data_IF_407143315931
#
_entry.id   IF_407143315931
#
_cell.length_a   1.000
_cell.length_b   1.000
_cell.length_c   1.000
_cell.angle_alpha   90.00
_cell.angle_beta   90.00
_cell.angle_gamma   90.00
#
_symmetry.space_group_name_H-M   'P 1'
#
loop_
_entity.id
_entity.type
_entity.pdbx_description
1 polymer ?
#
# COMPACT_ATOMS: atom_id res chain seq x y z
N UNK A 1 20.02 8.80 25.13
CA UNK A 1 20.24 8.33 23.43
C UNK A 1 20.39 7.30 23.12
N UNK A 2 20.04 6.85 22.53
CA UNK A 2 19.92 4.67 21.79
C UNK A 2 21.37 5.28 21.39
N UNK A 3 22.04 4.11 21.58
CA UNK A 3 23.33 3.89 20.81
C UNK A 3 23.17 3.96 19.28
N UNK A 4 23.60 4.25 18.28
CA UNK A 4 24.19 4.68 16.80
C UNK A 4 24.62 3.13 16.42
N UNK A 5 24.64 2.41 16.94
CA UNK A 5 25.02 1.11 16.56
C UNK A 5 23.91 0.52 15.18
N UNK A 6 24.27 0.75 13.92
CA UNK A 6 23.38 -0.24 12.84
C UNK A 6 23.86 -1.25 12.97
N UNK A 7 22.89 -2.47 12.98
CA UNK A 7 22.76 -3.81 12.55
C UNK A 7 22.46 -4.37 11.54
N UNK A 8 23.18 -5.35 10.61
CA UNK A 8 22.81 -5.70 9.58
C UNK A 8 22.58 -7.22 9.80
N UNK A 9 21.42 -7.64 9.38
CA UNK A 9 21.26 -9.52 9.46
C UNK A 9 21.61 -9.87 8.07
N UNK A 10 22.30 -11.00 7.90
CA UNK A 10 22.75 -11.62 6.81
C UNK A 10 22.52 -13.13 7.10
N UNK A 11 22.22 -13.74 6.43
CA UNK A 11 22.07 -15.36 6.14
C UNK A 11 22.56 -15.91 5.19
N UNK A 12 23.26 -17.49 5.58
CA UNK A 12 23.77 -17.90 4.47
C UNK A 12 23.28 -19.56 4.52
N UNK A 13 23.40 -19.78 3.27
CA UNK A 13 22.87 -21.08 2.35
C UNK A 13 23.19 -22.71 3.55
N UNK A 14 24.67 -22.33 3.63
CA UNK A 14 25.28 -23.26 5.06
C UNK A 14 25.93 -22.76 5.82
N UNK A 15 26.19 -23.50 7.05
CA UNK A 15 26.98 -23.43 8.18
C UNK A 15 28.65 -22.91 7.50
N UNK A 16 28.67 -23.69 6.55
CA UNK A 16 30.56 -23.45 6.22
C UNK A 16 30.34 -22.34 5.59
N UNK A 17 29.52 -21.77 5.10
CA UNK A 17 29.89 -20.29 4.28
C UNK A 17 29.48 -19.33 5.03
N UNK A 18 29.00 -19.50 6.54
CA UNK A 18 28.67 -18.33 7.74
C UNK A 18 29.92 -18.40 8.16
N UNK A 19 30.63 -19.51 8.72
CA UNK A 19 32.61 -19.64 8.99
C UNK A 19 33.16 -19.13 7.83
N UNK A 20 32.95 -19.13 6.77
CA UNK A 20 33.94 -18.22 5.96
C UNK A 20 33.76 -16.90 6.00
N UNK A 21 32.83 -16.60 5.93
CA UNK A 21 32.51 -15.04 6.00
C UNK A 21 32.62 -14.37 7.39
N UNK A 22 32.10 -15.23 8.42
CA UNK A 22 32.65 -14.91 9.77
C UNK A 22 34.13 -14.18 10.10
N UNK A 23 34.93 -15.22 9.66
CA UNK A 23 36.45 -15.09 9.19
C UNK A 23 37.16 -13.61 8.40
N UNK A 24 36.28 -13.43 7.53
CA UNK A 24 36.60 -12.53 6.82
C UNK A 24 35.76 -10.77 7.20
N UNK A 25 34.82 -10.96 7.97
CA UNK A 25 34.21 -9.75 8.80
C UNK A 25 34.23 -9.44 9.55
N UNK A 26 34.83 -10.43 10.36
CA UNK A 26 35.28 -9.74 12.00
C UNK A 26 36.40 -9.63 11.95
N UNK A 27 36.38 -8.08 12.60
CA UNK A 27 37.66 -6.99 12.26
C UNK A 27 37.97 -6.13 11.18
N UNK A 28 37.04 -6.47 10.62
CA UNK A 28 37.27 -5.72 8.97
C UNK A 28 37.22 -4.42 9.03
N UNK A 29 38.14 -3.57 8.83
CA UNK A 29 37.86 -1.86 8.53
C UNK A 29 37.11 -1.33 7.70
N UNK A 30 36.26 -0.81 7.62
CA UNK A 30 35.26 -0.39 6.75
C UNK A 30 34.82 1.10 6.93
N UNK A 31 35.35 1.84 6.01
CA UNK A 31 35.07 3.66 6.31
C UNK A 31 35.20 4.41 7.64
N UNK A 32 36.24 3.75 8.51
CA UNK A 32 37.10 4.36 9.73
C UNK A 32 36.40 3.16 10.67
N UNK A 33 35.21 1.99 10.64
CA UNK A 33 34.88 1.78 11.24
C UNK A 33 34.58 0.50 11.48
N UNK A 34 35.47 -0.39 12.40
CA UNK A 34 35.37 -2.10 13.05
C UNK A 34 34.20 -2.78 12.88
N UNK A 35 34.02 -3.46 12.16
CA UNK A 35 33.11 -4.57 12.14
C UNK A 35 32.72 -5.47 12.97
N UNK A 36 32.24 -6.23 14.01
CA UNK A 36 31.79 -7.07 14.30
C UNK A 36 30.79 -8.25 14.28
N UNK A 37 30.96 -9.32 14.40
CA UNK A 37 30.03 -10.20 13.77
C UNK A 37 29.74 -10.74 15.32
N UNK A 38 27.90 -11.43 15.36
CA UNK A 38 27.44 -12.08 16.10
C UNK A 38 26.87 -12.69 15.99
N UNK A 39 27.03 -14.21 15.84
CA UNK A 39 25.66 -15.00 15.91
C UNK A 39 24.48 -14.64 16.62
N UNK A 40 23.55 -14.03 15.99
CA UNK A 40 22.11 -13.72 16.20
C UNK A 40 21.63 -14.70 17.28
N UNK A 41 21.28 -14.57 18.36
CA UNK A 41 20.81 -15.52 19.36
C UNK A 41 19.26 -15.57 18.67
N UNK A 42 18.59 -17.33 19.15
CA UNK A 42 17.33 -17.59 18.82
C UNK A 42 16.89 -16.34 19.16
N UNK A 43 15.94 -15.44 18.21
CA UNK A 43 14.56 -15.47 18.59
C UNK A 43 13.57 -15.78 19.52
N UNK A 44 13.85 -14.84 21.02
CA UNK A 44 12.82 -16.16 21.53
C UNK A 44 11.34 -15.87 20.81
N UNK A 45 10.45 -16.93 20.86
CA UNK A 45 9.61 -17.07 20.20
C UNK A 45 8.52 -16.13 20.76
N UNK A 46 7.97 -15.74 21.98
CA UNK A 46 7.17 -15.59 22.64
C UNK A 46 7.85 -13.35 22.72
N UNK A 47 8.98 -13.57 22.25
CA UNK A 47 9.66 -12.07 22.72
C UNK A 47 8.53 -10.65 22.36
N UNK A 48 7.57 -11.17 21.47
CA UNK A 48 6.68 -10.49 21.25
C UNK A 48 5.44 -10.17 22.29
N UNK A 49 5.17 -11.21 22.77
CA UNK A 49 4.53 -11.31 24.14
C UNK A 49 5.12 -10.56 25.82
N UNK A 50 6.13 -10.56 25.48
CA UNK A 50 7.30 -10.56 26.39
C UNK A 50 7.00 -8.60 26.64
N UNK A 51 7.67 -8.06 25.57
CA UNK A 51 7.73 -6.55 24.76
C UNK A 51 5.79 -5.98 25.58
N UNK A 52 5.00 -6.87 25.03
CA UNK A 52 3.47 -6.19 25.32
C UNK A 52 3.50 -6.26 26.98
N UNK A 53 3.62 -7.40 27.87
CA UNK A 53 3.48 -7.29 29.11
C UNK A 53 4.49 -6.43 29.83
N UNK A 54 5.64 -6.07 29.74
CA UNK A 54 6.75 -4.70 29.76
C UNK A 54 6.15 -3.43 29.66
N UNK A 55 5.22 -3.25 28.33
CA UNK A 55 4.80 -2.42 27.95
C UNK A 55 3.46 -1.79 29.26
N UNK A 56 2.82 -2.38 29.22
CA UNK A 56 1.44 -2.74 30.62
C UNK A 56 2.26 -2.42 32.03
N UNK A 57 3.35 -3.09 31.81
CA UNK A 57 3.84 -2.88 33.27
C UNK A 57 4.52 -1.54 33.68
N UNK A 58 4.82 -0.78 32.57
CA UNK A 58 5.24 0.64 32.63
C UNK A 58 3.99 1.94 32.41
N UNK A 59 2.99 1.15 32.26
CA UNK A 59 1.64 2.20 31.78
C UNK A 59 1.05 2.63 33.03
N UNK A 60 1.48 2.14 34.34
CA UNK A 60 1.04 2.31 36.00
C UNK A 60 0.87 3.73 36.27
N UNK A 61 1.86 4.86 35.37
CA UNK A 61 2.34 6.56 35.34
C UNK A 61 1.48 6.81 34.10
N UNK A 62 0.02 7.81 35.10
CA UNK A 62 -0.59 8.61 34.43
C UNK A 62 -0.80 9.09 32.91
N UNK A 63 -1.73 8.90 32.73
CA UNK A 63 -2.52 9.49 30.92
C UNK A 63 -2.58 10.49 31.32
N UNK A 64 -2.23 11.41 30.30
CA UNK A 64 -3.01 12.57 29.81
C UNK A 64 -3.86 12.00 29.21
N UNK A 65 -5.37 13.18 29.15
CA UNK A 65 -6.75 13.21 29.25
C UNK A 65 -6.78 13.13 27.30
N UNK A 66 -6.81 12.25 26.61
CA UNK A 66 -7.55 11.90 25.40
C UNK A 66 -8.91 12.85 25.29
N UNK A 67 -8.83 14.14 24.51
CA UNK A 67 -9.85 14.29 24.57
C UNK A 67 -11.33 13.57 23.32
N UNK A 68 -12.74 13.07 24.19
CA UNK A 68 -13.09 12.32 22.98
C UNK A 68 -14.01 12.95 22.10
N UNK A 69 -13.71 12.86 20.92
CA UNK A 69 -14.27 13.61 19.90
C UNK A 69 -15.80 12.29 19.37
N UNK A 70 -16.78 12.41 19.78
CA UNK A 70 -18.02 11.62 20.10
C UNK A 70 -18.58 12.13 18.27
N UNK A 71 -18.80 10.68 17.62
CA UNK A 71 -19.69 10.97 16.64
C UNK A 71 -20.85 9.80 16.68
N UNK A 72 -21.89 11.03 16.50
CA UNK A 72 -23.17 10.77 16.65
C UNK A 72 -23.50 9.47 15.88
N UNK A 73 -24.17 8.62 15.97
CA UNK A 73 -25.55 7.86 14.88
C UNK A 73 -26.87 8.73 14.39
N UNK A 74 -27.12 8.50 13.15
CA UNK A 74 -28.17 9.12 13.13
C UNK A 74 -28.89 8.53 11.87
N UNK A 75 -29.70 7.66 11.89
CA UNK A 75 -30.51 7.32 11.22
C UNK A 75 -31.57 7.70 10.90
N UNK A 76 -32.11 7.52 9.38
CA UNK A 76 -33.65 7.98 8.81
C UNK A 76 -33.75 9.41 8.40
N UNK A 77 -34.19 9.50 7.17
CA UNK A 77 -35.14 9.26 6.64
C UNK A 77 -35.00 9.81 5.05
N UNK A 78 -35.99 9.41 3.88
CA UNK A 78 -36.04 9.67 2.13
C UNK A 78 -36.76 10.60 2.41
N UNK A 79 -36.64 11.35 1.27
CA UNK A 79 -37.29 12.10 0.57
C UNK A 79 -36.72 12.05 -0.64
N UNK A 80 -37.42 11.47 -1.84
CA UNK A 80 -37.47 11.72 -3.44
C UNK A 80 -37.69 12.81 -4.11
N UNK A 81 -37.18 12.80 -5.16
CA UNK A 81 -37.34 13.38 -6.29
C UNK A 81 -36.44 13.84 -7.51
N UNK A 82 -37.16 13.25 -8.94
CA UNK A 82 -36.01 14.19 -10.05
C UNK A 82 -35.30 13.39 -10.95
N UNK A 83 -36.24 12.51 -11.58
CA UNK A 83 -35.88 12.17 -13.22
C UNK A 83 -34.69 12.93 -13.94
N UNK A 84 -33.73 12.35 -14.02
CA UNK A 84 -32.60 12.09 -15.69
C UNK A 84 -32.68 11.04 -16.08
N UNK A 85 -33.53 9.96 -17.03
CA UNK A 85 -32.73 9.12 -17.58
C UNK A 85 -32.13 9.87 -19.09
N UNK A 86 -31.58 9.64 -19.72
CA UNK A 86 -29.78 8.58 -20.13
C UNK A 86 -28.84 8.85 -21.35
N UNK A 87 -27.58 8.75 -21.41
CA UNK A 87 -27.13 7.74 -22.11
C UNK A 87 -25.82 7.58 -21.85
N UNK A 88 -25.31 6.33 -22.17
CA UNK A 88 -24.10 5.85 -22.31
C UNK A 88 -23.06 5.62 -20.89
N UNK A 89 -22.94 4.28 -21.09
CA UNK A 89 -21.49 3.67 -20.50
C UNK A 89 -21.13 3.71 -18.58
N UNK A 90 -21.81 2.66 -18.75
CA UNK A 90 -21.50 1.33 -17.14
C UNK A 90 -20.52 2.43 -16.17
N UNK A 91 -20.81 1.97 -14.80
CA UNK A 91 -19.85 2.33 -13.79
C UNK A 91 -18.79 0.79 -13.66
N UNK A 92 -17.93 0.79 -14.07
CA UNK A 92 -17.09 0.85 -13.48
C UNK A 92 -16.18 0.82 -12.21
N UNK A 93 -16.63 0.45 -11.22
CA UNK A 93 -15.88 0.82 -10.17
C UNK A 93 -15.19 -0.51 -9.69
N UNK A 94 -13.90 0.06 -9.84
CA UNK A 94 -13.29 -1.42 -9.40
C UNK A 94 -12.64 -1.60 -8.19
N UNK A 95 -14.39 -2.07 -7.78
CA UNK A 95 -14.67 -3.70 -7.10
C UNK A 95 -14.62 -4.76 -8.10
N UNK A 96 -13.60 -5.37 -8.07
CA UNK A 96 -12.72 -6.73 -8.94
C UNK A 96 -14.24 -7.57 -9.08
N UNK A 97 -14.70 -8.18 -10.20
CA UNK A 97 -15.33 -9.40 -10.23
C UNK A 97 -16.56 -9.63 -9.60
N UNK A 98 -17.95 -9.70 -9.47
CA UNK A 98 -18.51 -9.88 -8.94
C UNK A 98 -18.09 -11.79 -8.51
N UNK A 99 -17.84 -11.62 -7.31
CA UNK A 99 -17.36 -13.55 -7.28
C UNK A 99 -19.14 -13.85 -6.31
N UNK A 100 -19.31 -15.15 -7.10
CA UNK A 100 -20.17 -15.78 -6.46
C UNK A 100 -19.82 -15.51 -4.63
N UNK A 101 -20.32 -15.89 -3.73
CA UNK A 101 -19.59 -16.02 -2.79
C UNK A 101 -19.01 -16.44 -2.13
N UNK A 102 -19.15 -17.80 -2.75
CA UNK A 102 -18.47 -19.11 -2.59
C UNK A 102 -16.68 -19.46 -2.78
N UNK A 103 -16.18 -18.98 -3.40
CA UNK A 103 -15.15 -19.11 -3.80
C UNK A 103 -14.03 -18.53 -2.52
N UNK A 104 -13.17 -19.07 -2.04
CA UNK A 104 -12.14 -18.44 -0.88
C UNK A 104 -10.99 -17.45 -2.10
N UNK A 105 -10.70 -16.70 -1.35
CA UNK A 105 -9.56 -15.89 -1.81
C UNK A 105 -8.53 -16.50 -1.04
N UNK A 106 -7.17 -16.53 -2.33
CA UNK A 106 -6.04 -17.13 -2.25
C UNK A 106 -4.89 -16.00 -2.55
N UNK A 107 -3.53 -16.14 -2.23
CA UNK A 107 -2.35 -15.30 -2.24
C UNK A 107 -2.26 -14.96 -3.39
N UNK A 108 -2.64 -15.55 -4.40
CA UNK A 108 -2.67 -14.85 -5.99
C UNK A 108 -3.41 -13.80 -6.27
N UNK A 109 -4.60 -13.93 -5.39
CA UNK A 109 -5.68 -12.98 -5.70
C UNK A 109 -5.35 -11.60 -5.48
N UNK A 110 -4.13 -11.42 -3.63
CA UNK A 110 -3.93 -10.07 -3.25
C UNK A 110 -2.86 -9.67 -4.17
N UNK A 111 -2.14 -10.84 -4.42
CA UNK A 111 -0.24 -9.99 -5.01
C UNK A 111 -0.47 -10.47 -6.50
N UNK A 112 -1.53 -11.07 -7.28
CA UNK A 112 -1.85 -11.04 -8.87
C UNK A 112 -2.91 -10.26 -9.28
N UNK A 113 -3.49 -9.32 -8.45
CA UNK A 113 -5.34 -9.65 -9.04
C UNK A 113 -5.60 -9.56 -10.52
N UNK A 114 -4.96 -9.23 -11.17
CA UNK A 114 -4.68 -9.21 -12.77
C UNK A 114 -4.59 -10.56 -13.50
N UNK A 115 -4.21 -11.76 -12.69
CA UNK A 115 -3.36 -13.07 -13.23
C UNK A 115 -4.70 -13.69 -14.17
N UNK A 116 -5.81 -13.79 -14.24
CA UNK A 116 -6.71 -14.13 -14.81
C UNK A 116 -6.91 -13.73 -16.03
N UNK A 117 -6.94 -12.54 -16.34
CA UNK A 117 -6.66 -11.53 -17.82
C UNK A 117 -5.55 -11.78 -18.86
N UNK A 118 -5.64 -11.74 -19.70
CA UNK A 118 -4.53 -11.79 -20.76
C UNK A 118 -4.28 -10.58 -21.07
N UNK A 119 -2.59 -10.32 -20.66
CA UNK A 119 -1.59 -9.29 -20.66
C UNK A 119 -2.04 -7.90 -21.27
N UNK A 120 -2.78 -8.34 -22.31
CA UNK A 120 -3.23 -7.24 -23.63
C UNK A 120 -4.25 -6.80 -22.94
N UNK A 121 -5.19 -7.43 -22.69
CA UNK A 121 -6.47 -6.58 -21.86
C UNK A 121 -5.81 -6.12 -20.28
N UNK A 122 -4.53 -6.59 -19.94
CA UNK A 122 -4.30 -6.08 -18.55
C UNK A 122 -3.59 -4.71 -18.28
N UNK A 123 -3.08 -4.94 -19.91
CA UNK A 123 -2.56 -3.05 -20.16
C UNK A 123 -3.22 -2.12 -20.46
N UNK A 124 -4.48 -2.59 -21.64
CA UNK A 124 -5.81 -2.05 -21.88
C UNK A 124 -6.39 -1.37 -20.53
N UNK A 125 -6.61 -1.88 -19.95
CA UNK A 125 -7.89 -1.88 -18.60
C UNK A 125 -7.11 -0.97 -17.53
N UNK A 126 -5.42 -0.81 -17.57
CA UNK A 126 -4.88 -0.18 -17.04
C UNK A 126 -4.69 1.49 -17.52
N UNK A 127 -4.58 2.10 -19.08
CA UNK A 127 -4.96 2.85 -19.52
C UNK A 127 -5.96 3.51 -19.46
N UNK A 128 -6.83 2.48 -19.56
CA UNK A 128 -8.74 2.85 -19.60
C UNK A 128 -8.74 3.19 -17.97
N UNK A 129 -8.12 3.00 -16.72
CA UNK A 129 -8.35 3.40 -15.59
C UNK A 129 -7.95 4.40 -15.14
N UNK A 130 -6.30 4.87 -15.32
CA UNK A 130 -5.48 6.06 -15.85
C UNK A 130 -6.32 7.02 -16.40
N UNK A 131 -6.77 6.91 -17.81
CA UNK A 131 -7.38 7.82 -18.32
C UNK A 131 -8.70 8.69 -17.98
N UNK A 132 -9.33 7.55 -17.31
CA UNK A 132 -10.24 7.74 -16.31
C UNK A 132 -10.26 9.02 -15.37
N UNK A 133 -9.32 8.60 -14.30
CA UNK A 133 -8.68 9.58 -13.27
C UNK A 133 -8.30 10.39 -13.76
N UNK A 134 -7.26 11.08 -14.91
CA UNK A 134 -6.95 12.17 -15.56
C UNK A 134 -8.25 13.23 -16.21
N UNK A 135 -8.92 12.70 -16.45
CA UNK A 135 -9.87 13.33 -16.97
C UNK A 135 -10.81 13.74 -16.15
N UNK A 136 -10.77 13.14 -14.77
CA UNK A 136 -11.77 14.11 -13.65
C UNK A 136 -10.63 15.07 -13.10
N UNK A 137 -9.07 15.20 -13.05
CA UNK A 137 -8.47 15.92 -12.56
C UNK A 137 -8.81 17.85 -12.70
N UNK A 138 -9.13 17.83 -14.43
CA UNK A 138 -9.39 19.15 -14.71
C UNK A 138 -10.99 19.86 -14.18
N UNK A 139 -11.86 18.72 -13.66
CA UNK A 139 -13.01 18.76 -13.19
C UNK A 139 -13.07 19.23 -12.01
N UNK A 140 -12.27 18.53 -10.91
CA UNK A 140 -12.44 18.44 -9.69
C UNK A 140 -11.49 19.72 -9.29
N UNK A 141 -10.45 20.05 -10.33
CA UNK A 141 -9.54 21.39 -10.20
C UNK A 141 -10.50 22.80 -10.45
N UNK A 142 -11.50 22.77 -11.23
CA UNK A 142 -11.98 23.59 -11.66
C UNK A 142 -13.22 23.71 -10.74
N UNK A 143 -13.96 22.83 -10.19
CA UNK A 143 -14.73 22.88 -8.94
C UNK A 143 -14.13 23.23 -7.60
N UNK A 144 -12.98 23.07 -7.51
CA UNK A 144 -12.66 23.70 -6.26
C UNK A 144 -11.77 24.84 -6.58
N UNK A 145 -11.74 25.17 -7.53
CA UNK A 145 -11.41 26.82 -7.98
C UNK A 145 -12.27 28.18 -7.72
N UNK A 146 -13.54 27.41 -7.83
CA UNK A 146 -14.87 28.33 -7.49
C UNK A 146 -14.61 28.88 -5.94
N UNK A 147 -14.38 28.35 -5.02
CA UNK A 147 -14.68 28.41 -3.85
C UNK A 147 -13.63 29.15 -3.20
N UNK A 148 -11.85 29.48 -4.56
CA UNK A 148 -11.05 30.21 -3.91
C UNK A 148 -10.92 31.47 -3.87
N UNK A 149 -10.25 32.43 -3.30
CA UNK A 149 -10.02 33.81 -3.05
C UNK A 149 -9.11 34.01 -4.68
N UNK A 150 -10.03 35.47 -4.94
CA UNK A 150 -9.29 36.53 -6.30
C UNK A 150 -8.17 36.11 -7.09
N UNK A 151 -7.13 35.86 -5.89
CA UNK A 151 -5.76 35.60 -6.33
C UNK A 151 -5.45 34.60 -6.67
N UNK A 152 -5.97 33.71 -5.76
CA UNK A 152 -5.87 32.24 -6.00
C UNK A 152 -6.65 31.80 -7.61
N UNK A 153 -7.69 32.24 -7.53
CA UNK A 153 -8.35 32.04 -9.54
C UNK A 153 -7.37 32.84 -9.90
N UNK A 154 -6.91 33.70 -9.99
CA UNK A 154 -6.05 34.10 -11.44
C UNK A 154 -4.94 33.49 -11.28
N UNK A 155 -4.15 32.81 -10.68
CA UNK A 155 -2.84 31.41 -10.57
C UNK A 155 -3.48 30.43 -11.01
N UNK A 156 -5.05 30.21 -10.84
CA UNK A 156 -5.55 28.97 -11.79
C UNK A 156 -5.83 29.58 -13.19
N UNK A 157 -6.37 30.42 -13.97
CA UNK A 157 -6.01 30.69 -15.29
C UNK A 157 -4.40 31.08 -16.16
N UNK A 158 -3.81 31.21 -14.79
CA UNK A 158 -2.38 30.94 -15.75
C UNK A 158 -1.87 29.66 -16.12
N UNK A 159 -2.16 28.34 -15.56
CA UNK A 159 -2.05 27.54 -15.88
C UNK A 159 -2.69 26.61 -17.07
N UNK A 160 -1.58 26.80 -18.02
CA UNK A 160 -1.88 26.61 -19.92
C UNK A 160 -1.73 25.43 -20.33
N UNK A 161 -1.57 24.35 -19.14
CA UNK A 161 -1.65 22.97 -19.12
C UNK A 161 -3.42 22.60 -18.79
N UNK A 162 -4.15 23.29 -18.21
CA UNK A 162 -5.60 23.00 -17.76
C UNK A 162 -6.28 24.06 -18.32
N UNK A 163 -5.93 24.66 -19.69
CA UNK A 163 -7.01 25.58 -20.24
C UNK A 163 -7.73 24.67 -21.14
N UNK A 164 -8.97 25.05 -21.68
CA UNK A 164 -9.93 24.67 -22.15
C UNK A 164 -9.44 24.18 -23.86
N UNK A 165 -8.77 25.13 -24.60
CA UNK A 165 -7.91 24.44 -25.39
C UNK A 165 -6.97 22.96 -25.21
N UNK A 166 -6.27 23.17 -23.91
CA UNK A 166 -5.45 22.05 -23.77
C UNK A 166 -5.68 20.94 -23.80
N UNK A 167 -6.64 20.90 -22.96
CA UNK A 167 -7.55 19.56 -22.32
C UNK A 167 -8.33 19.07 -23.52
N UNK A 168 -8.91 19.88 -24.25
CA UNK A 168 -9.73 19.21 -25.85
C UNK A 168 -8.47 18.63 -26.52
N UNK A 169 -7.53 19.00 -26.96
CA UNK A 169 -6.59 19.35 -27.15
C UNK A 169 -5.86 17.15 -26.94
N UNK A 170 -6.12 17.29 -25.62
CA UNK A 170 -5.35 15.60 -24.94
C UNK A 170 -6.38 14.82 -24.58
N UNK A 171 -7.85 14.52 -25.44
CA UNK A 171 -9.12 13.83 -24.84
C UNK A 171 -9.15 13.95 -23.85
N UNK A 172 -9.55 15.47 -23.26
CA UNK A 172 -9.93 15.77 -21.59
C UNK A 172 -9.08 15.24 -20.70
N UNK A 173 -7.60 15.14 -20.82
CA UNK A 173 -7.05 15.06 -20.15
C UNK A 173 -6.05 16.42 -19.55
N UNK A 174 -5.40 16.46 -18.73
CA UNK A 174 -4.53 17.56 -18.76
C UNK A 174 -3.14 18.08 -19.30
N UNK A 175 -2.76 16.54 -19.89
CA UNK A 175 -1.56 16.50 -20.56
C UNK A 175 -2.00 15.50 -21.87
N UNK A 176 -0.77 15.39 -22.40
CA UNK A 176 -0.59 13.67 -23.77
C UNK A 176 -0.37 13.11 -22.78
N UNK A 177 -1.30 12.02 -22.88
CA UNK A 177 -0.63 10.07 -22.04
C UNK A 177 -0.60 9.63 -23.12
N UNK A 178 1.05 8.76 -23.08
CA UNK A 178 1.42 8.03 -23.69
C UNK A 178 1.14 6.63 -23.36
N UNK A 179 0.77 5.12 -24.27
CA UNK A 179 0.56 4.13 -24.26
C UNK A 179 1.50 3.82 -22.66
N UNK A 180 0.28 2.60 -22.13
CA UNK A 180 1.33 2.04 -21.15
C UNK A 180 2.52 1.00 -21.44
N UNK A 181 3.48 1.37 -20.99
CA UNK A 181 4.77 0.83 -20.92
C UNK A 181 4.56 -0.45 -20.68
N UNK A 182 4.97 -1.60 -21.59
CA UNK A 182 4.50 -3.58 -21.38
C UNK A 182 6.07 -3.93 -20.45
N UNK A 183 6.18 -4.54 -20.06
CA UNK A 183 6.89 -5.13 -19.06
C UNK A 183 7.68 -6.11 -20.00
N UNK A 184 8.92 -6.58 -20.23
CA UNK A 184 9.54 -7.29 -21.30
C UNK A 184 9.24 -8.99 -20.51
N UNK A 185 9.31 -8.90 -19.44
CA UNK A 185 9.01 -10.33 -18.79
C UNK A 185 7.85 -10.06 -17.79
N UNK A 186 7.38 -10.93 -17.76
CA UNK A 186 6.10 -11.47 -17.31
C UNK A 186 6.06 -12.26 -15.96
N UNK A 187 7.08 -13.43 -15.60
CA UNK A 187 6.79 -14.31 -14.95
C UNK A 187 8.29 -13.86 -14.65
N UNK A 188 8.29 -14.20 -13.17
CA UNK A 188 9.62 -14.29 -12.09
C UNK A 188 10.65 -12.45 -12.15
N UNK A 189 9.89 -11.29 -12.83
CA UNK A 189 9.63 -10.02 -12.79
C UNK A 189 10.74 -9.54 -11.12
N UNK A 190 10.30 -9.91 -10.22
CA UNK A 190 9.98 -9.39 -8.71
C UNK A 190 11.35 -9.89 -8.04
N UNK A 191 12.19 -8.92 -7.90
CA UNK A 191 14.02 -9.10 -7.56
C UNK A 191 13.66 -9.05 -6.13
N UNK A 192 12.46 -9.04 -4.90
CA UNK A 192 12.83 -8.81 -3.91
C UNK A 192 11.22 -8.93 -3.92
N UNK A 193 11.21 -10.26 -2.54
CA UNK A 193 9.90 -10.35 -1.56
C UNK A 193 10.34 -10.24 -0.34
N UNK A 194 8.95 -9.76 0.45
CA UNK A 194 8.44 -9.74 1.91
C UNK A 194 7.39 -10.71 2.48
N UNK A 195 7.88 -11.43 3.15
CA UNK A 195 6.79 -11.80 3.77
C UNK A 195 6.53 -12.02 5.07
N UNK A 196 5.28 -12.29 5.59
CA UNK A 196 4.54 -12.52 6.83
C UNK A 196 4.95 -13.72 7.45
N UNK A 197 5.68 -14.18 8.58
CA UNK A 197 5.89 -15.32 9.47
C UNK A 197 4.41 -15.14 10.14
N UNK A 198 3.66 -16.33 10.32
CA UNK A 198 3.00 -16.22 11.81
C UNK A 198 2.24 -17.95 11.57
N UNK A 199 1.21 -17.96 12.12
CA UNK A 199 0.24 -19.30 12.29
C UNK A 199 -0.75 -18.88 11.48
N UNK A 200 -0.85 -20.01 10.71
CA UNK A 200 -2.30 -20.48 10.07
C UNK A 200 -3.34 -20.34 10.57
N UNK A 201 -4.96 -20.33 10.35
CA UNK A 201 -6.38 -20.76 11.19
C UNK A 201 -6.12 -21.62 11.83
N UNK A 202 -5.02 -23.08 11.38
CA UNK A 202 -5.16 -24.29 12.08
C UNK A 202 -4.12 -24.22 13.20
N UNK A 203 -3.66 -23.55 13.41
CA UNK A 203 -2.55 -22.64 14.52
C UNK A 203 -1.08 -23.46 14.06
N UNK A 204 -0.74 -23.84 12.64
CA UNK A 204 0.58 -23.97 11.80
C UNK A 204 1.61 -23.04 11.36
N UNK A 205 2.62 -23.05 12.36
CA UNK A 205 3.51 -21.91 11.78
C UNK A 205 3.20 -22.43 9.75
N UNK A 206 3.29 -20.75 9.53
CA UNK A 206 3.14 -20.17 8.07
C UNK A 206 4.27 -19.14 7.71
N UNK A 207 4.67 -19.41 6.26
CA UNK A 207 5.12 -17.92 5.67
C UNK A 207 4.10 -17.74 4.27
N UNK A 208 3.89 -16.54 4.17
CA UNK A 208 3.17 -16.26 3.20
C UNK A 208 2.87 -14.15 2.96
N UNK A 209 1.77 -14.26 1.95
CA UNK A 209 1.34 -13.54 1.95
C UNK A 209 -0.22 -13.46 2.30
N UNK A 210 -0.29 -11.55 3.39
CA UNK A 210 -1.68 -11.53 4.21
C UNK A 210 -2.92 -11.49 3.04
N UNK A 211 -3.69 -12.33 3.33
CA UNK A 211 -5.05 -11.98 2.76
C UNK A 211 -6.07 -11.29 2.90
N UNK A 212 -5.76 -10.12 4.15
CA UNK A 212 -6.69 -9.53 4.71
C UNK A 212 -6.14 -8.07 5.50
N UNK A 213 -6.93 -7.36 6.46
CA UNK A 213 -6.10 -6.26 7.55
C UNK A 213 -6.03 -7.69 8.91
N UNK A 214 -4.75 -7.27 9.39
CA UNK A 214 -4.56 -7.61 10.04
C UNK A 214 -5.49 -7.66 11.50
N UNK A 215 -6.43 -8.51 12.18
CA UNK A 215 -7.14 -8.03 13.35
C UNK A 215 -5.99 -8.49 14.30
N UNK A 216 -5.49 -7.73 15.53
CA UNK A 216 -4.95 -7.92 16.56
C UNK A 216 -6.01 -8.05 17.64
N UNK A 217 -6.03 -9.90 17.68
CA UNK A 217 -7.26 -9.77 18.83
C UNK A 217 -6.73 -9.19 20.16
N UNK A 218 -7.14 -8.50 20.82
CA UNK A 218 -6.78 -8.63 22.43
C UNK A 218 -7.09 -9.87 22.71
N UNK A 219 -5.84 -10.06 23.73
CA UNK A 219 -5.73 -11.03 24.49
C UNK A 219 -7.15 -10.65 25.76
N UNK A 220 -8.46 -11.67 26.08
CA UNK A 220 -8.86 -10.97 27.41
C UNK A 220 -8.55 -11.56 28.34
#
# INVERSE_FOLDING_TARGET
>A
KLPKETHGFVTFDSVGNRYAAEAKIQGHVWKKSTLSVQTAAMLDPNRFYKRQAHAEVTRSGKRPRLVSVEFGDGDQTDKNDGNVVNANGGICDGRGTSSSKDVPRVAADAVVPLRGMAYVDQLAQKGRAMLKELRRLPVEMSHAARTCAPEQKQAWKALSWLSAESIKANDGCPCPVAPVAASPILLGYRNKCEFTIGFSTEGVPCVGFMLGQVRLMGVA
#
